data_IF_654425779259
#
_entry.id   IF_654425779259
#
_cell.length_a   1.000
_cell.length_b   1.000
_cell.length_c   1.000
_cell.angle_alpha   90.00
_cell.angle_beta   90.00
_cell.angle_gamma   90.00
#
_symmetry.space_group_name_H-M   'P 1'
#
loop_
_entity.id
_entity.type
_entity.pdbx_description
1 polymer ?
#
# COMPACT_ATOMS: atom_id res chain seq x y z
N UNK A 1 24.08 2.76 -9.06
CA UNK A 1 23.89 3.16 -8.11
C UNK A 1 22.63 3.94 -8.63
N UNK A 2 21.68 4.09 -8.16
CA UNK A 2 20.32 4.73 -8.85
C UNK A 2 20.87 6.19 -8.03
N UNK A 3 20.23 7.57 -9.30
CA UNK A 3 20.33 8.32 -8.31
C UNK A 3 19.35 9.56 -7.74
N UNK A 4 19.76 10.54 -7.06
CA UNK A 4 18.43 10.96 -5.87
C UNK A 4 17.55 11.27 -6.68
N UNK A 5 17.67 11.75 -8.16
CA UNK A 5 16.45 12.29 -8.64
C UNK A 5 15.44 11.03 -9.30
N UNK A 6 15.96 10.12 -9.58
CA UNK A 6 15.28 8.18 -9.17
C UNK A 6 14.91 7.97 -8.61
N UNK A 7 15.35 7.96 -6.91
CA UNK A 7 14.57 8.10 -5.63
C UNK A 7 13.62 9.13 -5.55
N UNK A 8 13.75 10.33 -5.64
CA UNK A 8 12.92 11.26 -5.37
C UNK A 8 11.79 10.80 -6.68
N UNK A 9 11.52 10.39 -7.74
CA UNK A 9 10.82 9.87 -8.86
C UNK A 9 9.60 8.86 -8.08
N UNK A 10 10.73 7.63 -8.03
CA UNK A 10 9.83 6.90 -6.94
C UNK A 10 8.45 7.29 -5.98
N UNK A 11 9.24 8.14 -4.89
CA UNK A 11 8.95 8.78 -4.11
C UNK A 11 7.57 9.81 -4.38
N UNK A 12 7.36 10.43 -5.41
CA UNK A 12 6.69 11.24 -5.61
C UNK A 12 5.44 10.53 -6.98
N UNK A 13 5.70 9.38 -7.28
CA UNK A 13 5.03 8.16 -7.68
C UNK A 13 3.92 7.84 -6.96
N UNK A 14 4.78 7.15 -5.90
CA UNK A 14 4.14 6.49 -5.01
C UNK A 14 3.34 7.37 -4.48
N UNK A 15 3.41 9.05 -4.14
CA UNK A 15 2.34 9.90 -3.00
C UNK A 15 1.19 10.06 -4.40
N UNK A 16 1.56 10.21 -5.57
CA UNK A 16 0.32 10.35 -6.78
C UNK A 16 -0.52 9.28 -6.56
N UNK A 17 0.41 7.58 -6.53
CA UNK A 17 -0.64 6.34 -6.59
C UNK A 17 -1.80 6.53 -5.29
N UNK A 18 -1.21 7.38 -4.11
CA UNK A 18 -1.85 7.52 -2.87
C UNK A 18 -3.42 8.14 -3.02
N UNK A 19 -3.17 9.18 -4.03
CA UNK A 19 -3.96 10.57 -4.27
C UNK A 19 -5.04 9.89 -5.55
N UNK A 20 -4.44 9.25 -6.60
CA UNK A 20 -4.96 8.67 -7.26
C UNK A 20 -5.88 7.84 -7.00
N UNK A 21 -5.30 6.86 -6.55
CA UNK A 21 -6.56 5.58 -5.77
C UNK A 21 -7.25 6.00 -4.18
N UNK A 22 -7.03 7.20 -4.06
CA UNK A 22 -7.77 7.88 -2.59
C UNK A 22 -7.83 6.85 -1.44
N UNK A 23 -6.67 6.72 -1.39
CA UNK A 23 -5.89 5.50 -0.17
C UNK A 23 -6.93 5.50 0.67
N UNK A 24 -6.60 6.71 1.30
CA UNK A 24 -7.61 7.12 2.75
C UNK A 24 -9.01 7.07 2.51
N UNK A 25 -9.58 7.60 1.63
CA UNK A 25 -10.99 7.45 1.60
C UNK A 25 -11.24 5.93 1.75
N UNK A 26 -10.29 4.94 0.85
CA UNK A 26 -10.73 3.94 1.05
C UNK A 26 -10.67 2.94 2.25
N UNK A 27 -9.81 3.38 3.23
CA UNK A 27 -9.41 3.11 4.24
C UNK A 27 -10.63 3.11 5.33
N UNK A 28 -11.59 4.42 5.16
CA UNK A 28 -12.27 4.83 6.16
C UNK A 28 -13.82 4.14 5.56
N UNK A 29 -13.58 3.72 3.79
CA UNK A 29 -14.73 2.61 3.72
C UNK A 29 -14.63 1.22 3.89
N UNK A 30 -13.39 0.63 4.10
CA UNK A 30 -13.12 -0.56 4.38
C UNK A 30 -13.79 -0.79 5.93
N UNK A 31 -13.36 0.24 6.78
CA UNK A 31 -13.28 0.06 8.64
C UNK A 31 -14.81 0.23 8.55
N UNK A 32 -15.74 1.02 8.13
CA UNK A 32 -17.46 1.31 7.71
C UNK A 32 -17.76 -0.18 7.43
N UNK A 33 -17.27 -0.50 6.01
CA UNK A 33 -17.88 -2.15 5.16
C UNK A 33 -17.80 -3.06 6.36
N UNK A 34 -16.53 -3.28 6.85
CA UNK A 34 -16.18 -4.09 7.96
C UNK A 34 -16.80 -4.11 9.04
N UNK A 35 -16.88 -2.81 9.99
CA UNK A 35 -18.40 -2.82 10.73
C UNK A 35 -19.77 -3.68 10.59
N UNK A 36 -19.90 -3.62 9.56
CA UNK A 36 -21.74 -3.77 8.69
C UNK A 36 -21.59 -5.58 9.01
N UNK A 37 -20.65 -5.98 8.40
CA UNK A 37 -20.27 -7.54 8.58
C UNK A 37 -20.34 -8.15 10.15
N UNK A 38 -20.33 -7.21 11.25
CA UNK A 38 -20.59 -7.67 12.22
C UNK A 38 -21.94 -7.64 13.00
N UNK A 39 -22.86 -7.05 11.84
CA UNK A 39 -24.12 -6.74 12.59
C UNK A 39 -24.55 -7.92 12.53
N UNK A 40 -25.76 -8.10 13.93
CA UNK A 40 -26.55 -9.38 14.26
C UNK A 40 -27.40 -9.47 12.69
N UNK A 41 -27.46 -10.60 12.48
CA UNK A 41 -28.46 -11.41 11.01
C UNK A 41 -27.53 -10.75 9.91
N UNK A 42 -26.28 -10.35 9.46
CA UNK A 42 -25.85 -10.28 9.22
C UNK A 42 -25.82 -11.46 7.80
N UNK A 43 -25.76 -12.78 8.88
CA UNK A 43 -25.84 -14.04 7.55
C UNK A 43 -26.93 -14.27 6.69
N UNK A 44 -28.23 -13.78 7.66
CA UNK A 44 -29.68 -14.41 7.80
C UNK A 44 -29.56 -14.21 5.80
N UNK A 45 -29.04 -13.35 4.97
CA UNK A 45 -29.04 -13.13 3.62
C UNK A 45 -27.96 -13.47 2.99
N UNK A 46 -27.96 -14.79 2.58
CA UNK A 46 -26.39 -15.12 2.39
C UNK A 46 -26.16 -14.37 1.13
N UNK A 47 -27.29 -13.55 -0.26
CA UNK A 47 -26.54 -13.31 -1.35
C UNK A 47 -25.99 -11.92 -1.05
N UNK A 48 -26.57 -10.90 -0.09
CA UNK A 48 -26.14 -9.72 0.54
C UNK A 48 -25.16 -9.78 1.10
N UNK A 49 -24.70 -10.57 1.84
CA UNK A 49 -23.58 -11.07 2.52
C UNK A 49 -22.58 -11.18 1.76
N UNK A 50 -22.72 -11.60 0.48
CA UNK A 50 -21.57 -12.16 0.17
C UNK A 50 -21.09 -10.87 -1.26
N UNK A 51 -22.10 -10.25 -1.79
CA UNK A 51 -21.50 -8.95 -1.81
C UNK A 51 -20.93 -7.49 -1.26
N UNK A 52 -21.55 -7.95 0.19
CA UNK A 52 -20.99 -7.16 0.78
C UNK A 52 -19.19 -7.75 0.99
N UNK A 53 -19.18 -8.77 1.25
CA UNK A 53 -18.01 -9.06 1.79
C UNK A 53 -17.23 -9.13 0.42
N UNK A 54 -17.40 -9.15 -0.85
CA UNK A 54 -16.66 -8.68 -2.20
C UNK A 54 -16.27 -7.18 -2.35
N UNK A 55 -17.29 -6.73 -1.67
CA UNK A 55 -17.11 -4.89 -1.58
C UNK A 55 -15.22 -5.28 -0.26
N UNK A 56 -15.78 -5.63 0.50
CA UNK A 56 -14.92 -5.40 1.59
C UNK A 56 -13.33 -6.09 1.23
N UNK A 57 -13.16 -7.18 0.34
CA UNK A 57 -12.50 -8.06 -0.25
C UNK A 57 -11.45 -6.58 -1.10
N UNK A 58 -12.28 -6.19 -1.82
CA UNK A 58 -11.90 -5.22 -3.17
C UNK A 58 -11.31 -4.30 -2.45
N UNK A 59 -11.68 -3.61 -1.51
CA UNK A 59 -10.86 -2.65 -0.87
C UNK A 59 -9.72 -2.92 -0.33
N UNK A 60 -9.63 -4.34 0.77
CA UNK A 60 -8.70 -5.17 1.36
C UNK A 60 -7.84 -4.81 0.45
N UNK A 61 -8.06 -5.21 -0.98
CA UNK A 61 -6.77 -5.49 -2.36
C UNK A 61 -5.85 -4.40 -2.35
N UNK A 62 -7.11 -3.27 -2.62
CA UNK A 62 -6.26 -1.67 -2.90
C UNK A 62 -5.24 -1.23 -1.74
N UNK A 63 -5.96 -1.44 -0.65
CA UNK A 63 -5.11 -1.08 0.71
C UNK A 63 -3.41 -1.61 0.82
N UNK A 64 -3.78 -2.94 0.74
CA UNK A 64 -2.77 -3.94 0.48
C UNK A 64 -1.63 -3.90 -0.29
N UNK A 65 -2.22 -3.44 -1.42
CA UNK A 65 -1.40 -3.21 -2.46
C UNK A 65 -0.62 -2.00 -2.63
N UNK A 66 -1.43 -1.07 -2.18
CA UNK A 66 -0.72 0.28 -1.80
C UNK A 66 0.54 0.32 -0.68
N UNK A 67 0.21 -0.38 0.46
CA UNK A 67 0.62 -0.24 1.43
C UNK A 67 1.94 -1.51 1.01
N UNK A 68 1.83 -2.23 0.56
CA UNK A 68 3.32 -2.97 -0.47
C UNK A 68 4.41 -1.83 -0.85
N UNK A 69 3.31 -1.16 -2.34
CA UNK A 69 4.45 -0.25 -2.57
C UNK A 69 5.20 0.97 -2.01
N UNK A 70 4.64 1.13 -0.89
CA UNK A 70 4.76 1.88 0.11
C UNK A 70 5.83 2.02 0.79
N UNK A 71 5.95 0.67 1.49
CA UNK A 71 7.17 0.26 2.19
C UNK A 71 7.96 -0.66 1.38
N UNK A 72 8.03 -0.96 0.29
CA UNK A 72 9.49 -1.08 -0.60
C UNK A 72 9.82 0.31 -1.23
N UNK A 73 9.20 1.39 -1.20
CA UNK A 73 9.70 2.82 -1.57
C UNK A 73 10.31 3.37 -0.10
N UNK A 74 9.88 2.69 0.86
CA UNK A 74 11.03 3.57 2.45
C UNK A 74 11.77 2.55 2.19
N UNK A 75 12.05 1.60 2.13
CA UNK A 75 12.97 0.00 2.29
C UNK A 75 13.94 0.60 0.89
N UNK A 76 14.09 1.62 0.24
CA UNK A 76 14.47 1.78 -0.94
C UNK A 76 15.16 3.34 -0.62
N UNK A 77 14.05 3.96 0.07
CA UNK A 77 14.89 5.24 0.59
C UNK A 77 15.57 4.92 2.02
N UNK A 78 15.67 4.31 2.75
CA UNK A 78 16.33 3.26 3.96
C UNK A 78 17.83 2.69 3.68
N UNK A 79 17.69 1.83 2.35
CA UNK A 79 18.74 1.35 2.01
C UNK A 79 19.71 2.95 1.42
N UNK A 80 19.40 3.65 0.52
CA UNK A 80 19.99 4.75 -0.15
C UNK A 80 20.58 5.64 1.15
N UNK A 81 19.78 5.86 2.36
CA UNK A 81 20.72 6.31 3.37
C UNK A 81 21.71 5.50 4.13
N UNK A 82 21.87 4.47 4.21
CA UNK A 82 22.47 3.65 4.47
C UNK A 82 23.60 3.04 3.68
N UNK A 83 23.79 3.43 2.29
CA UNK A 83 24.81 3.18 1.56
C UNK A 83 25.74 5.25 2.03
N UNK A 84 24.98 6.12 2.38
CA UNK A 84 25.90 7.31 2.78
C UNK A 84 26.49 7.05 3.74
N UNK A 85 26.15 6.01 4.79
CA UNK A 85 26.77 5.48 6.15
C UNK A 85 27.99 4.59 6.22
N UNK A 86 27.97 4.32 4.32
CA UNK A 86 29.08 3.13 4.35
C UNK A 86 28.30 1.89 4.59
N UNK A 87 27.14 1.76 5.28
CA UNK A 87 26.53 0.67 6.23
C UNK A 87 26.28 -0.84 5.12
N UNK A 88 26.23 -0.55 3.78
CA UNK A 88 25.28 -0.93 2.87
C UNK A 88 26.17 -0.80 1.33
N UNK A 89 25.98 -1.84 0.69
CA UNK A 89 26.74 -1.43 -1.10
C UNK A 89 26.09 -0.74 -1.72
N UNK A 90 26.39 -0.72 -2.53
CA UNK A 90 26.09 0.22 -4.14
C UNK A 90 25.01 -0.86 -5.14
N UNK A 91 25.48 -2.50 -4.81
CA UNK A 91 24.67 -3.24 -5.55
C UNK A 91 23.50 -3.47 -4.71
N UNK A 92 23.94 -3.83 -3.23
CA UNK A 92 22.61 -4.17 -2.36
C UNK A 92 21.02 -3.25 -3.07
N UNK A 93 21.75 -1.63 -3.25
CA UNK A 93 20.63 -0.58 -3.41
C UNK A 93 20.12 -0.58 -4.71
N UNK A 94 20.70 -0.83 -5.88
CA UNK A 94 20.69 -0.88 -6.76
C UNK A 94 19.82 -2.29 -7.13
N UNK A 95 20.00 -3.37 -6.09
CA UNK A 95 18.91 -4.66 -6.30
C UNK A 95 17.60 -4.21 -5.62
N UNK A 96 17.53 -3.56 -4.69
CA UNK A 96 16.08 -3.50 -4.01
C UNK A 96 15.20 -2.16 -4.85
N UNK A 97 15.91 -1.50 -5.95
CA UNK A 97 15.32 -0.75 -6.95
C UNK A 97 14.76 -1.32 -8.38
N UNK A 98 15.72 -2.06 -8.26
CA UNK A 98 15.17 -3.26 -9.42
C UNK A 98 13.87 -4.25 -9.30
#
# INVERSE_FOLDING_TARGET
MITQDQLKEVKDRTEQLNRYLDIEGKKIQYEEEQLRTQAPGFWDDQKRAEAQMKLVKGLEKWLKGYAEVKTLCDELDTAFEFYKEELVTEEEVDAIYA
#
